data_IF_694015954704
#
_entry.id   IF_694015954704
#
_cell.length_a   1.000
_cell.length_b   1.000
_cell.length_c   1.000
_cell.angle_alpha   90.00
_cell.angle_beta   90.00
_cell.angle_gamma   90.00
#
_symmetry.space_group_name_H-M   'P 1'
#
loop_
_entity.id
_entity.type
_entity.pdbx_description
1 polymer ?
#
# COMPACT_ATOMS: atom_id res chain seq x y z
N UNK A 1 -8.19 60.62 -4.61
CA UNK A 1 -8.39 59.79 -4.11
C UNK A 1 -8.31 58.33 -4.33
N UNK A 2 -7.14 57.30 -3.90
CA UNK A 2 -7.53 56.22 -4.14
C UNK A 2 -7.71 55.68 -2.65
N UNK A 3 -9.41 55.00 -3.37
CA UNK A 3 -9.73 53.82 -2.48
C UNK A 3 -8.94 53.04 -1.79
N UNK A 4 -8.28 53.08 -0.30
CA UNK A 4 -7.90 51.97 0.12
C UNK A 4 -8.62 50.99 0.05
N UNK A 5 -8.41 49.59 -0.87
CA UNK A 5 -9.33 48.85 -0.80
C UNK A 5 -8.57 47.85 1.09
N UNK A 6 -9.48 47.71 1.83
CA UNK A 6 -9.14 46.89 3.08
C UNK A 6 -8.74 45.65 2.74
N UNK A 7 -7.52 45.44 3.31
CA UNK A 7 -6.97 43.71 3.05
C UNK A 7 -7.37 42.99 4.03
N UNK A 8 -8.87 43.10 3.96
CA UNK A 8 -9.63 41.84 4.88
C UNK A 8 -9.20 40.57 4.29
N UNK A 9 -8.60 39.61 5.00
CA UNK A 9 -8.07 38.06 4.70
C UNK A 9 -7.20 38.19 4.34
N UNK A 10 -6.08 38.40 4.35
CA UNK A 10 -4.42 38.28 4.29
C UNK A 10 -4.08 38.10 5.68
N UNK A 11 -3.35 37.33 6.48
CA UNK A 11 -2.70 37.08 7.83
C UNK A 11 -1.43 38.06 7.61
N UNK A 12 -0.62 38.66 6.63
CA UNK A 12 0.16 39.43 6.70
C UNK A 12 0.53 40.71 5.98
N UNK A 13 -0.88 40.95 5.79
CA UNK A 13 -1.41 42.31 4.99
C UNK A 13 -0.28 43.70 5.41
N UNK A 14 -0.08 43.90 6.51
CA UNK A 14 0.51 44.91 7.13
C UNK A 14 1.78 45.62 6.73
N UNK A 15 2.22 44.57 6.06
CA UNK A 15 4.02 44.86 5.40
C UNK A 15 4.17 45.67 4.26
N UNK A 16 2.83 44.83 3.64
CA UNK A 16 2.73 45.02 2.47
C UNK A 16 1.66 46.37 1.62
N UNK A 17 2.05 46.75 0.39
CA UNK A 17 1.01 48.24 0.05
C UNK A 17 -0.68 47.54 -0.88
N UNK A 18 -0.43 46.60 -1.43
CA UNK A 18 -1.19 45.93 -1.78
C UNK A 18 -1.11 44.09 -1.46
N UNK A 19 -2.36 43.91 -2.02
CA UNK A 19 -2.47 42.46 -2.12
C UNK A 19 -1.87 41.45 -3.17
N UNK A 20 -1.75 40.25 -2.66
CA UNK A 20 -1.35 39.81 -3.93
C UNK A 20 -2.37 39.64 -4.98
N UNK A 21 -1.18 39.76 -6.69
CA UNK A 21 -2.12 39.61 -7.62
C UNK A 21 -2.70 38.74 -7.95
N UNK A 22 -3.93 38.33 -8.78
CA UNK A 22 -4.98 37.54 -8.93
C UNK A 22 -4.20 36.30 -9.25
N UNK A 23 -2.59 36.09 -10.00
CA UNK A 23 -2.08 35.25 -10.69
C UNK A 23 -1.16 34.48 -9.67
N UNK A 24 -0.55 35.37 -8.44
CA UNK A 24 0.28 34.66 -7.13
C UNK A 24 -0.98 34.08 -6.43
N UNK A 25 -2.30 34.86 -6.43
CA UNK A 25 -3.49 33.90 -5.49
C UNK A 25 -3.98 33.18 -5.98
N UNK A 26 -4.12 32.70 -7.26
CA UNK A 26 -4.51 31.30 -7.93
C UNK A 26 -3.63 30.55 -7.90
N UNK A 27 -1.96 30.84 -7.85
CA UNK A 27 -1.21 30.28 -8.23
C UNK A 27 -0.81 29.46 -6.84
N UNK A 28 -0.96 30.29 -5.53
CA UNK A 28 -0.81 29.51 -4.35
C UNK A 28 -2.30 28.41 -3.49
N UNK A 29 -3.79 28.81 -4.12
CA UNK A 29 -4.28 28.10 -3.87
C UNK A 29 -4.28 26.40 -3.59
N UNK A 30 -4.81 26.76 -2.28
CA UNK A 30 -4.54 24.59 -1.95
C UNK A 30 -5.70 24.35 -1.63
N UNK A 31 -6.85 24.89 -1.23
CA UNK A 31 -8.14 24.61 -0.57
C UNK A 31 -9.20 23.25 -1.93
N UNK A 32 -8.65 22.89 -3.00
CA UNK A 32 -8.80 22.27 -3.79
C UNK A 32 -8.48 20.55 -3.07
N UNK A 33 -7.39 20.79 -2.73
CA UNK A 33 -6.98 19.03 -2.46
C UNK A 33 -6.40 18.69 -0.61
N UNK A 34 -6.67 20.42 0.05
CA UNK A 34 -6.12 20.46 1.12
C UNK A 34 -6.91 20.39 2.35
N UNK A 35 -8.28 20.28 1.78
CA UNK A 35 -9.07 20.10 2.56
C UNK A 35 -9.49 18.47 3.72
N UNK A 36 -9.20 17.76 2.72
CA UNK A 36 -9.40 16.66 3.77
C UNK A 36 -8.15 16.80 5.00
N UNK A 37 -7.66 17.61 5.00
CA UNK A 37 -6.64 18.23 6.58
C UNK A 37 -7.82 18.91 7.50
N UNK A 38 -9.24 19.05 6.79
CA UNK A 38 -9.76 20.08 7.83
C UNK A 38 -10.37 19.30 9.33
N UNK A 39 -10.58 18.25 9.35
CA UNK A 39 -10.71 17.26 10.92
C UNK A 39 -9.26 16.95 11.49
N UNK A 40 -8.18 17.16 10.81
CA UNK A 40 -7.03 17.22 11.32
C UNK A 40 -6.63 18.69 11.96
N UNK A 41 -6.75 19.64 11.11
CA UNK A 41 -6.53 20.96 11.63
C UNK A 41 -7.32 20.87 12.99
N UNK A 42 -8.67 20.64 13.07
CA UNK A 42 -9.82 20.96 14.09
C UNK A 42 -9.10 20.38 15.02
N UNK A 43 -8.27 19.08 15.13
CA UNK A 43 -7.75 18.27 16.43
C UNK A 43 -6.51 19.06 16.50
N UNK A 44 -5.67 19.38 16.16
CA UNK A 44 -4.55 20.34 16.24
C UNK A 44 -4.77 21.63 16.73
N UNK A 45 -5.97 22.10 16.49
CA UNK A 45 -6.44 23.23 17.25
C UNK A 45 -7.07 23.04 18.93
N UNK A 46 -7.40 22.30 18.63
CA UNK A 46 -8.36 21.90 20.09
C UNK A 46 -7.05 21.17 21.29
N UNK A 47 -6.00 20.76 20.42
CA UNK A 47 -4.39 20.23 21.17
C UNK A 47 -3.63 21.52 21.59
N UNK A 48 -3.90 22.70 20.95
CA UNK A 48 -3.02 23.78 20.81
C UNK A 48 -3.59 24.84 21.72
N UNK A 49 -4.93 24.93 21.89
CA UNK A 49 -6.07 25.79 23.02
C UNK A 49 -5.61 25.42 24.06
N UNK A 50 -5.41 24.20 24.34
CA UNK A 50 -4.98 23.29 25.71
C UNK A 50 -3.38 23.84 26.46
N UNK A 51 -2.37 23.62 25.26
CA UNK A 51 -1.57 24.29 25.16
C UNK A 51 -1.06 25.41 25.64
N UNK A 52 -1.93 26.46 25.19
CA UNK A 52 -1.78 27.82 25.52
C UNK A 52 -2.29 27.86 27.12
N UNK A 53 -3.90 27.88 27.06
CA UNK A 53 -4.31 27.45 28.16
C UNK A 53 -3.46 27.15 29.59
N UNK A 54 -3.00 25.79 29.32
CA UNK A 54 -1.25 25.29 30.23
C UNK A 54 -0.49 26.35 30.54
N UNK A 55 0.17 27.12 29.62
CA UNK A 55 0.97 28.13 29.42
C UNK A 55 0.76 29.27 29.93
N UNK A 56 -0.89 30.02 30.39
CA UNK A 56 -1.30 31.59 31.11
C UNK A 56 -2.08 31.80 29.92
N UNK A 57 -2.07 31.74 28.53
CA UNK A 57 -2.28 32.69 27.85
C UNK A 57 -3.83 32.41 27.20
N UNK A 58 -4.73 32.03 28.02
CA UNK A 58 -6.04 31.24 28.05
C UNK A 58 -6.51 31.25 29.15
N UNK A 59 -7.67 31.77 29.92
CA UNK A 59 -8.41 31.67 31.05
C UNK A 59 -8.94 30.09 30.82
N UNK A 60 -9.37 29.65 31.80
CA UNK A 60 -10.33 28.17 31.99
C UNK A 60 -11.79 28.17 31.23
N UNK A 61 -12.66 30.00 31.17
CA UNK A 61 -13.93 30.36 30.92
C UNK A 61 -13.31 30.55 28.94
N UNK A 62 -11.90 30.97 28.70
CA UNK A 62 -11.35 30.93 26.92
C UNK A 62 -11.53 29.77 26.60
N UNK A 63 -10.79 29.11 27.46
CA UNK A 63 -10.49 27.76 27.11
C UNK A 63 -11.87 26.69 26.45
N UNK A 64 -12.64 26.75 27.58
CA UNK A 64 -14.36 26.15 27.11
C UNK A 64 -14.86 27.16 26.20
N UNK A 65 -15.07 28.63 25.83
CA UNK A 65 -15.64 28.90 24.53
C UNK A 65 -14.87 28.65 23.53
N UNK A 66 -13.61 28.49 23.51
CA UNK A 66 -12.65 27.90 22.18
C UNK A 66 -12.65 26.76 21.77
N UNK A 67 -13.16 25.71 22.71
CA UNK A 67 -13.36 24.22 22.81
C UNK A 67 -14.93 24.03 22.02
N UNK A 68 -15.58 24.56 22.67
CA UNK A 68 -17.16 24.71 22.20
C UNK A 68 -17.19 24.95 20.71
N UNK A 69 -16.26 26.11 20.15
CA UNK A 69 -16.46 26.87 19.33
C UNK A 69 -15.80 25.69 18.25
N UNK A 70 -14.68 25.02 18.43
CA UNK A 70 -14.02 24.22 17.87
C UNK A 70 -14.94 22.90 17.46
N UNK A 71 -15.79 22.56 18.05
CA UNK A 71 -16.79 21.21 18.28
C UNK A 71 -17.96 21.97 17.59
N UNK A 72 -18.62 23.12 17.61
CA UNK A 72 -19.45 23.83 16.52
C UNK A 72 -18.94 23.89 15.29
N UNK A 73 -17.70 24.23 15.26
CA UNK A 73 -17.52 24.24 13.50
C UNK A 73 -16.82 22.96 12.99
N UNK A 74 -16.67 22.19 13.62
CA UNK A 74 -16.39 20.73 13.50
C UNK A 74 -17.77 20.04 12.82
N UNK A 75 -18.40 20.21 13.20
CA UNK A 75 -20.15 20.20 13.01
C UNK A 75 -20.50 20.31 11.76
N UNK A 76 -20.70 21.73 11.60
CA UNK A 76 -20.50 22.77 10.47
C UNK A 76 -19.92 21.99 9.09
N UNK A 77 -18.46 22.07 9.74
CA UNK A 77 -17.54 21.21 8.23
C UNK A 77 -18.33 20.06 8.00
N UNK A 78 -18.08 18.76 8.65
CA UNK A 78 -18.97 17.63 8.78
C UNK A 78 -20.05 17.59 8.12
N UNK A 79 -21.30 18.71 7.99
CA UNK A 79 -22.35 18.82 7.49
C UNK A 79 -22.71 19.88 5.93
N UNK A 80 -21.34 19.97 5.82
CA UNK A 80 -20.79 20.67 4.39
C UNK A 80 -21.66 21.69 4.75
N UNK A 81 -22.28 22.38 5.58
CA UNK A 81 -22.51 24.15 5.65
C UNK A 81 -21.02 24.73 5.49
N UNK A 82 -19.83 24.67 6.07
CA UNK A 82 -18.78 25.12 6.27
C UNK A 82 -17.89 24.50 4.95
N UNK A 83 -17.44 25.08 3.82
CA UNK A 83 -16.89 24.44 2.86
C UNK A 83 -15.94 25.94 2.47
N UNK A 84 -14.87 25.47 1.59
CA UNK A 84 -13.76 26.56 1.62
C UNK A 84 -14.38 27.29 0.46
N UNK A 85 -14.24 28.73 0.74
CA UNK A 85 -14.77 30.04 -0.21
C UNK A 85 -13.85 30.33 -1.28
N UNK A 86 -14.26 30.85 -2.24
CA UNK A 86 -13.20 31.27 -3.69
C UNK A 86 -12.03 31.79 -3.31
N UNK A 87 -12.44 32.70 -2.06
CA UNK A 87 -11.70 33.84 -1.67
C UNK A 87 -10.21 33.48 -0.25
N UNK A 88 -10.71 31.90 -0.20
CA UNK A 88 -9.33 31.20 0.97
C UNK A 88 -8.39 30.52 0.33
N UNK A 89 -7.15 30.48 0.48
CA UNK A 89 -6.30 30.02 0.32
C UNK A 89 -5.70 29.26 0.22
N UNK A 90 -5.95 28.33 1.74
CA UNK A 90 -5.52 27.49 2.10
C UNK A 90 -6.94 26.75 3.24
N UNK A 91 -6.90 25.61 3.69
CA UNK A 91 -7.95 25.30 4.78
C UNK A 91 -7.78 25.73 6.08
N UNK A 92 -6.49 26.01 6.65
CA UNK A 92 -6.26 26.50 7.75
C UNK A 92 -6.34 27.66 8.09
N UNK A 93 -6.23 28.57 6.59
CA UNK A 93 -7.08 29.93 6.87
C UNK A 93 -8.72 29.88 6.49
N UNK A 94 -9.12 29.29 6.34
CA UNK A 94 -10.86 29.53 6.01
C UNK A 94 -11.49 28.66 7.73
N UNK A 95 -10.48 27.56 8.62
CA UNK A 95 -10.92 27.73 9.57
C UNK A 95 -10.52 28.38 10.39
N UNK A 96 -9.23 28.67 10.80
CA UNK A 96 -9.43 30.43 11.29
C UNK A 96 -10.40 31.39 11.14
N UNK A 97 -10.83 31.67 10.10
CA UNK A 97 -11.66 33.09 10.02
C UNK A 97 -13.28 32.62 9.90
N UNK A 98 -13.18 30.86 9.89
CA UNK A 98 -14.73 30.65 10.65
C UNK A 98 -14.94 30.49 11.76
N UNK A 99 -13.90 29.85 12.90
CA UNK A 99 -13.98 29.84 14.01
C UNK A 99 -14.10 30.99 14.52
N UNK A 100 -13.33 32.32 14.24
CA UNK A 100 -13.08 34.06 14.59
C UNK A 100 -14.96 34.19 14.69
N UNK A 101 -15.08 34.26 13.39
CA UNK A 101 -17.14 33.87 13.10
C UNK A 101 -17.66 33.45 14.43
N UNK A 102 -16.93 32.19 14.90
CA UNK A 102 -17.96 31.47 16.29
C UNK A 102 -17.82 32.34 17.39
N UNK A 103 -16.27 32.25 17.50
CA UNK A 103 -15.70 32.98 18.86
C UNK A 103 -15.57 34.18 19.30
N UNK A 104 -15.93 35.00 18.05
CA UNK A 104 -15.14 36.17 18.08
C UNK A 104 -14.19 36.58 17.61
N UNK A 105 -13.40 37.82 16.93
CA UNK A 105 -11.95 37.88 17.22
C UNK A 105 -11.10 38.44 18.23
N UNK A 106 -11.84 38.63 19.26
CA UNK A 106 -10.40 38.65 20.56
C UNK A 106 -10.80 37.56 20.96
N UNK A 107 -10.76 36.32 21.33
CA UNK A 107 -10.48 35.09 21.76
C UNK A 107 -10.12 34.09 20.09
N UNK A 108 -10.65 33.80 18.99
CA UNK A 108 -10.07 33.52 18.05
C UNK A 108 -8.83 34.01 17.74
N UNK A 109 -8.52 35.23 17.42
CA UNK A 109 -7.39 35.15 17.14
C UNK A 109 -5.62 34.98 18.39
N UNK A 110 -6.56 34.47 19.47
CA UNK A 110 -5.38 34.02 20.36
C UNK A 110 -4.95 32.57 20.03
N UNK A 111 -5.74 32.29 19.34
CA UNK A 111 -5.41 30.71 18.93
C UNK A 111 -4.06 30.32 18.19
N UNK A 112 -3.74 31.32 17.36
CA UNK A 112 -2.73 31.76 16.77
C UNK A 112 -1.37 31.95 17.27
N UNK A 113 -1.37 32.16 18.60
CA UNK A 113 -0.04 32.52 19.26
C UNK A 113 0.79 31.41 19.44
N UNK A 114 1.98 31.12 19.22
CA UNK A 114 2.97 30.55 18.80
C UNK A 114 3.08 29.13 18.08
N UNK A 115 1.92 29.23 16.93
CA UNK A 115 1.80 28.33 16.17
C UNK A 115 2.19 29.02 14.45
N UNK A 116 2.82 27.88 14.06
CA UNK A 116 3.15 28.26 12.53
C UNK A 116 2.30 27.64 11.63
N UNK A 117 2.51 28.19 10.34
CA UNK A 117 1.89 26.79 8.92
C UNK A 117 2.58 25.94 9.06
N UNK A 118 3.91 26.14 9.18
CA UNK A 118 5.17 25.08 8.90
C UNK A 118 5.13 23.78 9.57
N UNK A 119 5.02 24.27 11.51
CA UNK A 119 4.82 22.93 12.25
C UNK A 119 3.53 22.48 12.23
N UNK A 120 2.33 23.09 11.72
CA UNK A 120 1.01 22.67 11.73
C UNK A 120 0.90 21.70 10.79
N UNK A 121 1.36 22.52 9.31
CA UNK A 121 1.18 20.97 8.36
C UNK A 121 1.93 20.02 8.10
N UNK A 122 3.15 19.68 8.58
CA UNK A 122 3.67 18.46 8.80
C UNK A 122 3.40 18.02 10.07
N UNK A 123 2.64 18.29 10.77
CA UNK A 123 1.73 17.02 11.70
C UNK A 123 0.91 16.70 11.28
N UNK A 124 -0.15 17.28 10.62
CA UNK A 124 -1.38 17.27 10.01
C UNK A 124 -1.42 16.08 9.24
N UNK A 125 -0.15 16.32 7.74
CA UNK A 125 -0.13 15.13 7.00
C UNK A 125 0.30 14.21 7.60
N UNK A 126 1.33 14.04 8.41
CA UNK A 126 1.89 12.75 9.44
C UNK A 126 0.38 12.11 10.22
N UNK A 127 -0.36 12.92 10.97
CA UNK A 127 -1.87 12.35 11.66
C UNK A 127 -2.87 12.03 10.22
N UNK A 128 -2.72 12.67 8.99
CA UNK A 128 -3.56 11.91 7.81
C UNK A 128 -3.19 10.45 7.59
N UNK A 129 -1.83 10.40 6.85
CA UNK A 129 -1.33 9.15 6.77
C UNK A 129 -1.40 8.20 7.92
N UNK A 130 -1.12 8.24 8.97
CA UNK A 130 -1.87 7.34 10.08
C UNK A 130 -2.69 6.94 9.81
N UNK A 131 -3.84 7.62 9.81
CA UNK A 131 -5.33 6.90 10.18
C UNK A 131 -5.70 6.14 8.47
N UNK A 132 -5.13 6.82 7.67
CA UNK A 132 -5.38 6.19 6.10
C UNK A 132 -4.56 4.91 6.34
N UNK A 133 -2.88 5.06 7.05
CA UNK A 133 -2.32 3.55 7.17
C UNK A 133 -2.91 2.27 7.53
N UNK A 134 -3.91 3.15 8.85
CA UNK A 134 -4.65 1.72 9.10
C UNK A 134 -5.86 1.23 8.23
N UNK A 135 -6.67 2.15 7.83
CA UNK A 135 -7.48 1.62 6.69
C UNK A 135 -6.55 0.74 5.58
N UNK A 136 -5.62 1.08 5.00
CA UNK A 136 -4.90 0.25 3.97
C UNK A 136 -4.57 -0.43 4.61
N UNK A 137 -3.99 -0.77 5.80
CA UNK A 137 -3.29 -2.03 6.68
C UNK A 137 -4.41 -3.05 6.32
N UNK A 138 -5.60 -2.49 7.44
CA UNK A 138 -6.81 -3.55 7.07
C UNK A 138 -7.42 -4.11 5.62
N UNK A 139 -7.11 -3.17 4.83
CA UNK A 139 -7.80 -3.86 3.45
C UNK A 139 -6.52 -4.69 3.09
N UNK A 140 -5.40 -4.72 2.97
CA UNK A 140 -4.50 -5.52 3.04
C UNK A 140 -4.60 -6.98 3.59
N UNK A 141 -4.96 -6.83 5.07
CA UNK A 141 -5.24 -8.30 5.60
C UNK A 141 -6.39 -8.65 5.16
N UNK A 142 -7.59 -8.00 4.64
CA UNK A 142 -8.30 -8.69 3.84
C UNK A 142 -8.40 -9.10 2.43
N UNK A 143 -7.35 -8.50 1.54
CA UNK A 143 -6.54 -9.55 0.52
C UNK A 143 -6.10 -10.57 1.28
N UNK A 144 -4.47 -10.97 1.43
CA UNK A 144 -4.54 -12.27 2.49
C UNK A 144 -5.24 -13.23 2.96
N UNK A 145 -6.03 -12.75 3.44
CA UNK A 145 -6.91 -13.11 4.16
C UNK A 145 -8.36 -13.98 2.67
N UNK A 146 -8.27 -13.41 2.00
CA UNK A 146 -9.02 -14.16 0.55
C UNK A 146 -8.27 -14.84 -0.50
N UNK A 147 -6.75 -14.67 -0.37
CA UNK A 147 -5.92 -15.73 -1.15
C UNK A 147 -5.70 -16.73 -0.22
N UNK A 148 -5.97 -16.16 0.99
CA UNK A 148 -5.55 -17.82 2.21
C UNK A 148 -6.52 -18.10 1.70
N UNK A 149 -8.23 -17.90 1.73
CA UNK A 149 -9.19 -19.11 1.52
C UNK A 149 -9.22 -19.33 0.63
N UNK A 150 -8.86 -18.72 -0.69
CA UNK A 150 -8.62 -19.73 -1.91
C UNK A 150 -7.60 -20.79 -1.97
N UNK A 151 -6.38 -20.42 -0.94
CA UNK A 151 -5.62 -21.36 -1.07
C UNK A 151 -5.97 -22.78 -0.52
N UNK A 152 -7.19 -22.22 0.54
CA UNK A 152 -6.93 -23.59 1.42
C UNK A 152 -8.32 -24.24 1.16
N UNK A 153 -8.88 -23.34 -0.01
CA UNK A 153 -10.35 -24.11 -0.80
C UNK A 153 -9.71 -25.23 -1.92
N UNK A 154 -8.63 -24.98 -2.25
CA UNK A 154 -8.01 -25.82 -3.50
C UNK A 154 -6.54 -26.30 -2.94
N UNK A 155 -6.33 -26.79 -1.40
CA UNK A 155 -5.35 -27.03 -1.09
C UNK A 155 -4.43 -28.00 -1.65
N UNK A 156 -5.22 -29.05 -2.34
CA UNK A 156 -4.48 -30.06 -3.04
C UNK A 156 -4.60 -29.96 -4.98
N UNK A 157 -5.29 -29.05 -5.12
CA UNK A 157 -4.69 -28.91 -6.37
C UNK A 157 -3.56 -28.59 -6.94
N UNK A 158 -2.93 -29.11 -8.27
CA UNK A 158 -1.60 -28.79 -8.54
C UNK A 158 -1.98 -28.24 -9.67
N UNK A 159 -0.84 -27.33 -10.61
CA UNK A 159 -0.68 -26.46 -11.25
C UNK A 159 0.97 -26.72 -12.10
N UNK A 160 0.93 -26.76 -13.47
CA UNK A 160 2.37 -26.02 -13.32
C UNK A 160 2.68 -25.12 -13.24
N UNK A 161 3.83 -25.20 -12.30
CA UNK A 161 5.14 -24.18 -12.47
C UNK A 161 5.31 -23.36 -13.78
N UNK A 162 5.48 -21.94 -13.61
CA UNK A 162 6.25 -21.50 -14.70
C UNK A 162 7.52 -20.75 -14.51
N UNK A 163 8.47 -20.77 -15.01
CA UNK A 163 9.67 -19.93 -15.64
C UNK A 163 10.05 -19.37 -16.95
N UNK A 164 9.85 -18.04 -17.37
CA UNK A 164 9.61 -17.50 -18.19
C UNK A 164 8.63 -17.82 -19.05
N UNK A 165 7.88 -17.52 -18.08
CA UNK A 165 6.66 -18.25 -18.85
C UNK A 165 6.42 -19.70 -19.76
N UNK A 166 7.41 -20.52 -19.78
CA UNK A 166 7.16 -21.89 -19.58
C UNK A 166 7.28 -23.14 -18.62
N UNK A 167 7.01 -23.90 -19.07
CA UNK A 167 6.68 -25.20 -17.81
C UNK A 167 7.67 -25.50 -17.12
N UNK A 168 7.97 -25.47 -16.12
CA UNK A 168 8.79 -25.92 -15.16
C UNK A 168 8.05 -27.03 -14.07
N UNK A 169 8.18 -27.40 -12.88
CA UNK A 169 8.26 -28.28 -12.54
C UNK A 169 6.49 -28.12 -11.75
N UNK A 170 5.76 -29.31 -11.07
CA UNK A 170 4.12 -28.90 -10.88
C UNK A 170 4.46 -28.50 -9.54
N UNK A 171 3.66 -27.49 -9.08
CA UNK A 171 3.45 -27.09 -7.92
C UNK A 171 2.11 -27.06 -7.71
N UNK A 172 2.14 -27.10 -6.04
CA UNK A 172 0.28 -26.67 -5.90
C UNK A 172 -0.24 -25.18 -5.96
N UNK A 173 -1.38 -25.28 -7.06
CA UNK A 173 -1.96 -23.80 -6.67
C UNK A 173 -2.13 -23.23 -5.13
N UNK A 174 -2.35 -23.79 -4.29
CA UNK A 174 -2.76 -22.88 -2.68
C UNK A 174 -0.75 -22.64 -2.24
N UNK A 175 -0.09 -22.89 -2.80
CA UNK A 175 1.51 -22.57 -2.62
C UNK A 175 2.03 -21.70 -3.61
N UNK A 176 1.70 -21.87 -4.71
CA UNK A 176 1.10 -20.31 -5.84
C UNK A 176 0.68 -18.99 -4.94
N UNK A 177 -0.63 -19.13 -4.49
CA UNK A 177 -1.69 -18.22 -3.64
C UNK A 177 -0.90 -18.01 -2.56
N UNK A 178 -0.13 -18.25 -2.13
CA UNK A 178 -0.01 -17.95 -0.36
C UNK A 178 2.17 -17.31 -0.87
N UNK A 179 2.38 -17.61 -2.33
CA UNK A 179 3.68 -16.51 -2.28
C UNK A 179 3.25 -15.16 -3.15
N UNK A 180 1.86 -14.87 -3.39
CA UNK A 180 1.07 -13.78 -3.01
C UNK A 180 0.74 -12.90 -2.00
N UNK A 181 0.07 -13.95 -1.35
CA UNK A 181 0.19 -13.62 0.03
C UNK A 181 0.97 -13.00 1.32
N UNK A 182 2.30 -13.82 1.24
CA UNK A 182 3.59 -13.29 1.88
C UNK A 182 4.24 -12.19 1.43
N UNK A 183 3.94 -11.79 -0.10
CA UNK A 183 4.49 -10.35 -0.55
C UNK A 183 3.61 -9.31 0.23
N UNK A 184 2.26 -9.66 0.03
CA UNK A 184 1.58 -8.65 0.55
C UNK A 184 1.59 -8.69 2.09
N UNK A 185 2.12 -10.11 3.13
CA UNK A 185 2.20 -9.57 4.22
C UNK A 185 3.79 -8.95 4.81
N UNK A 186 5.12 -8.35 3.37
CA UNK A 186 5.89 -7.84 3.91
C UNK A 186 5.43 -6.26 3.10
N UNK A 187 4.45 -5.99 2.51
CA UNK A 187 3.66 -4.56 2.60
C UNK A 187 3.25 -4.48 3.71
N UNK A 188 2.53 -5.22 4.59
CA UNK A 188 1.81 -4.98 5.96
C UNK A 188 2.88 -4.85 6.98
N UNK A 189 4.09 -5.24 6.59
CA UNK A 189 5.15 -5.59 7.67
C UNK A 189 5.83 -3.80 7.60
N UNK A 190 6.23 -3.20 6.27
CA UNK A 190 6.54 -1.93 5.87
C UNK A 190 5.55 -1.04 6.29
N UNK A 191 4.68 -0.90 5.88
CA UNK A 191 3.09 -0.13 6.56
C UNK A 191 3.64 0.06 8.15
N UNK A 192 3.34 -0.96 8.99
CA UNK A 192 3.82 -1.03 10.65
C UNK A 192 4.77 -0.71 10.89
N UNK A 193 5.94 -0.35 10.06
CA UNK A 193 7.46 -0.08 10.29
C UNK A 193 7.51 1.61 9.99
N UNK A 194 6.91 2.21 8.50
CA UNK A 194 6.99 3.15 8.57
C UNK A 194 5.87 3.91 9.47
N UNK A 195 4.95 3.50 10.51
CA UNK A 195 4.24 4.16 11.48
C UNK A 195 4.94 4.47 12.83
N UNK A 196 6.22 3.73 12.92
CA UNK A 196 6.73 3.82 14.11
C UNK A 196 7.40 5.27 13.63
N UNK A 197 7.96 5.45 12.73
CA UNK A 197 8.78 6.65 12.45
C UNK A 197 7.95 7.58 11.90
N UNK A 198 6.55 7.79 11.84
CA UNK A 198 5.75 8.31 11.40
C UNK A 198 5.42 8.84 12.78
N UNK A 199 5.24 8.89 14.06
CA UNK A 199 4.47 8.40 15.18
C UNK A 199 5.33 10.06 16.19
N UNK A 200 5.78 10.98 15.27
CA UNK A 200 6.34 11.90 16.20
C UNK A 200 5.72 13.38 15.60
N UNK A 201 5.30 14.25 16.67
CA UNK A 201 4.74 15.61 16.28
C UNK A 201 5.60 16.72 16.05
N UNK A 202 5.46 17.37 14.78
CA UNK A 202 6.38 18.21 14.53
C UNK A 202 6.06 19.82 15.40
N UNK A 203 4.66 19.26 16.18
CA UNK A 203 4.15 20.48 16.48
C UNK A 203 4.54 21.20 17.56
N UNK A 204 4.83 22.53 17.74
CA UNK A 204 5.28 23.42 18.96
C UNK A 204 7.05 23.56 18.12
N UNK A 205 7.57 23.12 16.72
CA UNK A 205 8.40 23.51 16.24
C UNK A 205 8.28 25.61 15.85
N UNK A 206 7.14 25.66 15.69
CA UNK A 206 7.05 27.47 15.21
C UNK A 206 7.46 26.94 13.61
N UNK A 207 7.76 28.28 13.13
CA UNK A 207 8.73 28.32 12.06
C UNK A 207 9.51 27.13 11.45
N UNK A 208 10.67 27.27 12.73
CA UNK A 208 11.71 26.96 12.54
C UNK A 208 12.52 26.38 14.06
N UNK A 209 12.90 27.59 15.03
CA UNK A 209 13.17 27.91 16.08
C UNK A 209 12.51 27.37 17.46
N UNK A 210 11.24 26.92 16.93
CA UNK A 210 10.43 26.53 18.26
C UNK A 210 9.73 28.04 18.68
N UNK A 211 9.19 28.13 19.83
CA UNK A 211 8.24 29.29 20.50
C UNK A 211 8.98 29.54 21.90
N UNK A 212 8.95 30.88 22.24
CA UNK A 212 9.12 31.83 23.76
C UNK A 212 8.05 31.65 24.31
N UNK A 213 6.63 31.42 23.93
CA UNK A 213 5.85 31.19 24.75
C UNK A 213 5.83 29.53 25.95
N UNK A 214 6.97 28.93 25.95
CA UNK A 214 6.64 28.05 26.98
C UNK A 214 5.33 27.10 26.94
N UNK A 215 4.89 26.46 25.23
CA UNK A 215 4.30 25.56 25.20
C UNK A 215 4.61 24.26 25.20
N UNK A 216 4.20 23.53 25.94
CA UNK A 216 4.49 21.78 26.22
C UNK A 216 4.30 20.96 24.88
N UNK A 217 5.53 20.82 23.63
CA UNK A 217 5.26 20.15 22.82
C UNK A 217 4.97 18.84 23.05
N UNK A 218 5.28 18.71 24.02
CA UNK A 218 5.22 16.94 24.66
C UNK A 218 3.75 16.89 24.88
N UNK A 219 3.02 17.69 25.39
CA UNK A 219 1.75 17.49 25.72
C UNK A 219 0.80 17.48 24.54
N UNK A 220 1.17 18.66 23.17
CA UNK A 220 0.83 18.43 22.04
C UNK A 220 0.34 17.27 21.66
N UNK A 221 1.97 16.56 21.48
CA UNK A 221 2.38 15.45 20.70
C UNK A 221 1.09 14.43 21.57
N UNK A 222 0.79 14.22 22.64
CA UNK A 222 0.29 13.06 23.50
C UNK A 222 -1.17 13.27 23.42
N UNK A 223 -1.87 14.57 23.35
CA UNK A 223 -3.38 15.39 22.41
C UNK A 223 -3.85 14.60 21.51
N UNK A 224 -2.52 14.25 20.63
CA UNK A 224 -2.90 14.01 18.95
C UNK A 224 -2.73 13.13 19.13
N UNK A 225 -2.28 11.72 19.78
CA UNK A 225 -1.96 10.12 19.62
C UNK A 225 -0.33 10.21 18.93
N UNK A 226 0.29 11.24 19.29
CA UNK A 226 1.60 10.91 18.60
C UNK A 226 2.66 10.67 19.92
N UNK A 227 3.43 9.78 19.50
CA UNK A 227 4.08 9.28 21.18
C UNK A 227 5.03 10.29 21.36
N UNK A 228 5.60 11.48 20.33
CA UNK A 228 6.47 12.14 21.03
C UNK A 228 6.71 13.66 20.15
N UNK A 229 7.28 14.53 20.42
CA UNK A 229 7.44 15.57 19.82
C UNK A 229 8.68 15.16 19.33
N UNK A 230 9.07 16.37 17.80
CA UNK A 230 10.27 16.04 17.13
C UNK A 230 11.49 16.65 17.99
N UNK A 231 12.79 16.13 18.04
CA UNK A 231 13.81 16.09 18.69
C UNK A 231 14.56 17.87 18.31
N UNK A 232 14.52 18.42 16.81
CA UNK A 232 14.83 19.04 16.67
C UNK A 232 13.60 20.21 15.53
N UNK A 233 13.79 21.19 15.74
CA UNK A 233 12.16 22.31 15.25
C UNK A 233 13.02 22.35 13.52
N UNK A 234 13.93 22.49 13.59
CA UNK A 234 14.26 22.45 12.12
C UNK A 234 13.69 21.36 11.35
N UNK A 235 14.48 20.31 11.81
CA UNK A 235 14.11 18.65 11.04
C UNK A 235 12.29 18.72 11.32
N UNK A 236 12.18 18.71 11.96
CA UNK A 236 10.76 18.51 12.65
C UNK A 236 9.63 19.23 11.68
N UNK A 237 10.19 20.71 11.08
CA UNK A 237 9.23 22.07 10.09
C UNK A 237 9.23 21.44 8.69
N UNK A 238 10.78 21.11 8.35
CA UNK A 238 11.13 20.73 7.05
C UNK A 238 10.87 19.01 6.45
N UNK A 239 11.11 18.16 7.20
CA UNK A 239 10.95 16.53 7.23
C UNK A 239 9.83 16.19 6.34
N UNK A 240 9.90 15.58 5.35
CA UNK A 240 9.14 14.83 4.10
C UNK A 240 9.49 13.59 4.00
N UNK A 241 10.86 12.90 4.51
CA UNK A 241 10.96 11.32 4.16
C UNK A 241 10.23 10.75 5.02
N UNK A 242 9.53 10.76 5.61
CA UNK A 242 8.22 10.01 6.02
C UNK A 242 7.12 9.75 4.90
N UNK A 243 6.63 11.38 4.20
CA UNK A 243 6.10 11.27 3.33
C UNK A 243 6.31 10.65 2.42
N UNK A 244 7.75 10.42 2.09
CA UNK A 244 8.55 10.07 0.53
C UNK A 244 8.50 8.17 1.11
N UNK A 245 8.76 7.81 2.43
CA UNK A 245 8.47 6.71 2.56
C UNK A 245 7.30 5.82 2.60
N UNK A 246 6.16 6.86 3.25
CA UNK A 246 4.80 6.07 3.03
C UNK A 246 4.57 6.26 1.43
N UNK A 247 4.89 7.14 0.19
CA UNK A 247 4.84 6.89 -0.90
C UNK A 247 5.60 5.95 -1.19
N UNK A 248 6.65 5.42 -0.99
CA UNK A 248 6.79 3.78 -1.17
C UNK A 248 6.77 2.90 -0.88
N UNK A 249 6.10 2.64 0.13
CA UNK A 249 5.36 1.45 0.91
C UNK A 249 3.96 1.45 0.09
N UNK A 250 3.33 2.33 -0.44
CA UNK A 250 2.15 2.68 -1.34
C UNK A 250 2.71 1.94 -2.91
N UNK A 251 3.72 2.51 -3.10
CA UNK A 251 4.62 1.69 -4.43
C UNK A 251 4.43 0.11 -4.27
N UNK A 252 4.71 -0.05 -3.22
CA UNK A 252 5.28 -1.94 -3.21
C UNK A 252 3.69 -2.38 -2.96
N UNK A 253 3.21 -2.14 -2.53
CA UNK A 253 1.91 -2.58 -2.46
C UNK A 253 1.17 -2.75 -4.12
N UNK A 254 1.69 -1.38 -5.03
CA UNK A 254 0.71 -1.44 -6.38
C UNK A 254 1.54 -2.27 -7.11
N UNK A 255 2.84 -2.44 -6.89
CA UNK A 255 3.92 -3.29 -7.74
C UNK A 255 3.13 -4.49 -7.27
N UNK A 256 3.13 -5.15 -6.34
CA UNK A 256 2.42 -7.04 -5.74
C UNK A 256 1.12 -6.89 -6.28
N UNK A 257 0.26 -5.67 -6.43
CA UNK A 257 -0.84 -6.26 -6.45
C UNK A 257 -0.71 -5.93 -8.63
N UNK A 258 -0.18 -5.48 -9.11
CA UNK A 258 0.24 -5.05 -10.47
C UNK A 258 1.22 -6.86 -10.95
N UNK A 259 1.58 -7.53 -10.04
CA UNK A 259 2.01 -8.96 -10.24
C UNK A 259 1.13 -10.02 -10.67
N UNK A 260 0.06 -10.07 -9.54
CA UNK A 260 -1.07 -11.03 -8.73
C UNK A 260 -1.99 -10.50 -10.44
N UNK A 261 -2.36 -9.30 -10.55
CA UNK A 261 -2.89 -8.92 -11.64
C UNK A 261 -2.50 -9.52 -13.35
N UNK A 262 -1.45 -9.74 -13.59
CA UNK A 262 -0.83 -9.90 -14.68
C UNK A 262 -1.16 -11.64 -15.04
N UNK A 263 -0.93 -12.29 -13.63
CA UNK A 263 -1.31 -13.73 -13.77
C UNK A 263 -2.51 -13.74 -13.79
N UNK A 264 -3.98 -12.75 -13.22
CA UNK A 264 -5.05 -13.38 -13.23
C UNK A 264 -5.78 -12.97 -14.82
N UNK A 265 -4.85 -11.50 -15.12
CA UNK A 265 -5.14 -11.72 -16.65
C UNK A 265 -4.77 -12.64 -17.73
N UNK A 266 -3.49 -13.52 -17.24
CA UNK A 266 -3.28 -14.37 -18.33
C UNK A 266 -4.16 -15.56 -17.91
N UNK A 267 -4.41 -15.90 -16.67
CA UNK A 267 -4.95 -17.35 -16.51
C UNK A 267 -6.35 -17.09 -16.97
N UNK A 268 -7.00 -15.98 -17.61
CA UNK A 268 -8.34 -15.88 -17.29
C UNK A 268 -8.27 -15.98 -18.98
N UNK A 269 -7.28 -15.66 -19.64
CA UNK A 269 -7.26 -16.33 -21.45
C UNK A 269 -7.79 -17.47 -21.74
N UNK A 270 -8.32 -17.47 -23.02
CA UNK A 270 -8.80 -19.19 -23.40
C UNK A 270 -7.83 -20.19 -23.77
N UNK A 271 -6.75 -18.88 -23.88
CA UNK A 271 -5.04 -20.26 -24.15
C UNK A 271 -4.43 -20.99 -22.71
N UNK A 272 -4.69 -20.27 -21.29
CA UNK A 272 -4.35 -20.70 -20.16
C UNK A 272 -6.23 -21.42 -19.20
N UNK A 273 -6.91 -20.31 -19.49
CA UNK A 273 -8.06 -21.31 -18.98
C UNK A 273 -8.17 -21.94 -17.99
N UNK A 274 -7.82 -21.19 -16.66
CA UNK A 274 -7.23 -21.31 -15.23
C UNK A 274 -7.91 -20.80 -14.26
N UNK A 275 -8.53 -19.84 -14.82
CA UNK A 275 -9.49 -19.30 -14.16
C UNK A 275 -11.12 -18.25 -14.41
N UNK A 276 -11.97 -18.13 -14.11
CA UNK A 276 -13.00 -17.18 -14.27
C UNK A 276 -13.24 -16.17 -13.67
N UNK A 277 -13.57 -15.17 -13.81
CA UNK A 277 -14.00 -14.27 -12.75
C UNK A 277 -15.68 -14.29 -12.96
N UNK A 278 -16.01 -13.33 -11.71
CA UNK A 278 -17.24 -13.59 -11.63
C UNK A 278 -18.02 -12.36 -11.87
N UNK A 279 -19.27 -12.67 -12.52
CA UNK A 279 -19.73 -11.47 -12.86
C UNK A 279 -19.88 -10.07 -12.62
N UNK A 280 -19.84 -10.03 -11.07
CA UNK A 280 -19.53 -8.56 -10.52
C UNK A 280 -18.58 -7.98 -10.71
N UNK A 281 -17.31 -8.64 -10.80
CA UNK A 281 -16.20 -8.22 -10.86
C UNK A 281 -15.10 -8.12 -12.02
N UNK A 282 -15.91 -8.59 -13.29
CA UNK A 282 -15.86 -8.27 -14.82
C UNK A 282 -16.76 -7.63 -15.32
N UNK A 283 -16.08 -6.60 -16.64
CA UNK A 283 -17.00 -6.36 -17.46
C UNK A 283 -17.18 -6.95 -18.89
N UNK A 284 -18.05 -6.71 -19.87
CA UNK A 284 -18.75 -6.75 -20.77
C UNK A 284 -18.24 -5.75 -22.12
N UNK A 285 -18.39 -6.35 -23.15
CA UNK A 285 -18.06 -5.45 -24.84
C UNK A 285 -19.75 -4.97 -24.64
N UNK A 286 -19.22 -3.59 -25.25
CA UNK A 286 -20.65 -3.22 -25.89
C UNK A 286 -20.61 -3.63 -27.18
N UNK A 287 -19.98 -4.03 -27.87
CA UNK A 287 -20.43 -4.90 -29.39
C UNK A 287 -19.83 -6.52 -29.51
N UNK A 288 -19.27 -7.11 -28.62
CA UNK A 288 -18.99 -8.13 -28.49
C UNK A 288 -19.89 -8.68 -27.21
N UNK A 289 -20.63 -9.54 -27.83
CA UNK A 289 -21.73 -9.63 -26.75
C UNK A 289 -20.95 -11.43 -25.34
N UNK A 290 -20.31 -12.28 -26.43
CA UNK A 290 -19.48 -12.99 -25.63
C UNK A 290 -18.35 -12.69 -25.21
N UNK A 291 -17.81 -11.30 -24.99
CA UNK A 291 -16.65 -11.01 -24.02
C UNK A 291 -16.38 -10.73 -22.55
N UNK A 292 -15.83 -11.08 -22.06
CA UNK A 292 -16.01 -10.68 -20.65
C UNK A 292 -14.05 -10.01 -20.53
N UNK A 293 -14.18 -9.45 -19.53
CA UNK A 293 -12.98 -8.48 -19.45
C UNK A 293 -12.68 -8.62 -18.11
N UNK A 294 -10.84 -8.37 -17.63
CA UNK A 294 -10.25 -8.58 -16.30
C UNK A 294 -9.91 -6.96 -15.83
N UNK A 295 -11.43 -6.34 -15.92
CA UNK A 295 -10.90 -4.59 -15.94
C UNK A 295 -10.24 -4.66 -14.62
N UNK A 296 -10.55 -5.06 -13.29
CA UNK A 296 -9.72 -4.50 -11.80
C UNK A 296 -8.68 -5.43 -12.15
N UNK A 297 -8.25 -6.28 -12.14
CA UNK A 297 -6.58 -6.63 -12.49
C UNK A 297 -5.77 -5.87 -13.46
N UNK A 298 -6.62 -5.30 -14.47
CA UNK A 298 -6.58 -3.98 -15.61
C UNK A 298 -6.01 -2.55 -15.46
N UNK A 299 -6.91 -2.39 -14.44
CA UNK A 299 -6.95 -1.40 -13.62
C UNK A 299 -5.44 -1.08 -11.97
N UNK A 300 -5.44 -2.19 -11.85
CA UNK A 300 -4.61 -2.26 -10.75
C UNK A 300 -3.41 -2.36 -11.36
N UNK A 301 -3.16 -3.13 -12.38
CA UNK A 301 -1.92 -3.46 -13.02
C UNK A 301 -1.47 -1.58 -13.98
N UNK A 302 -2.27 -0.84 -14.06
CA UNK A 302 -2.77 0.57 -14.93
C UNK A 302 -1.91 1.95 -13.87
N UNK A 303 -2.71 1.33 -12.33
CA UNK A 303 -2.46 2.53 -11.70
C UNK A 303 -1.71 2.32 -10.70
N UNK A 304 -0.73 1.01 -10.65
CA UNK A 304 0.50 1.09 -10.09
C UNK A 304 1.58 1.64 -10.61
N UNK A 305 1.43 1.95 -11.92
CA UNK A 305 2.43 3.32 -12.41
C UNK A 305 2.23 4.06 -12.14
N UNK A 306 0.94 4.57 -12.04
CA UNK A 306 0.96 5.98 -11.27
C UNK A 306 1.35 6.49 -9.85
N UNK A 307 1.14 5.28 -8.98
CA UNK A 307 2.07 5.12 -7.81
C UNK A 307 3.63 5.75 -7.56
N UNK A 308 4.12 4.82 -8.78
CA UNK A 308 5.11 5.21 -8.83
C UNK A 308 5.66 6.73 -9.35
N UNK A 309 4.65 6.58 -10.04
CA UNK A 309 4.84 8.35 -10.42
C UNK A 309 4.90 9.49 -9.86
N UNK A 310 3.84 9.47 -8.50
CA UNK A 310 3.81 9.80 -7.02
C UNK A 310 5.01 9.88 -6.53
N UNK A 311 5.43 8.94 -6.00
CA UNK A 311 6.50 8.61 -5.37
C UNK A 311 7.95 9.61 -5.93
N UNK A 312 8.11 9.12 -7.19
CA UNK A 312 9.51 9.66 -8.49
C UNK A 312 9.18 11.02 -8.19
N UNK A 313 7.85 11.58 -8.42
CA UNK A 313 7.59 13.02 -8.29
C UNK A 313 7.64 13.95 -6.83
N UNK A 314 7.43 13.18 -5.90
CA UNK A 314 7.64 13.56 -4.66
C UNK A 314 9.24 13.88 -4.18
N UNK A 315 10.31 12.40 -4.77
CA UNK A 315 11.35 12.50 -4.43
C UNK A 315 12.34 13.81 -5.63
N UNK A 316 11.54 13.81 -6.63
CA UNK A 316 12.31 15.11 -7.10
C UNK A 316 11.89 16.22 -7.09
N UNK A 317 11.10 16.54 -5.98
CA UNK A 317 10.65 17.39 -5.09
C UNK A 317 11.58 18.11 -4.23
N UNK A 318 11.91 16.68 -3.18
CA UNK A 318 12.87 16.76 -2.28
C UNK A 318 13.74 16.82 -2.43
N UNK A 319 14.95 16.80 -3.31
CA UNK A 319 16.28 16.46 -3.44
C UNK A 319 17.52 17.55 -3.51
N UNK A 320 16.72 19.21 -3.69
CA UNK A 320 17.78 19.78 -3.67
C UNK A 320 17.29 21.09 -2.00
N UNK A 321 16.36 20.50 -1.64
CA UNK A 321 15.49 21.85 -0.95
C UNK A 321 16.51 21.80 0.19
N UNK A 322 16.56 23.35 1.10
CA UNK A 322 17.36 23.67 2.16
C UNK A 322 16.60 23.26 3.16
N UNK A 323 16.80 23.35 3.92
CA UNK A 323 16.24 22.77 5.90
C UNK A 323 14.95 23.81 5.94
N UNK A 324 13.94 23.71 6.70
CA UNK A 324 12.95 24.19 7.30
C UNK A 324 11.97 24.46 5.66
N UNK A 325 11.31 25.36 6.07
CA UNK A 325 9.94 25.13 4.72
C UNK A 325 10.63 26.09 3.94
N UNK A 326 10.24 25.30 2.47
CA UNK A 326 10.51 25.79 1.15
C UNK A 326 8.81 25.47 0.65
N UNK A 327 7.84 26.70 -0.44
CA UNK A 327 7.08 26.62 -0.84
C UNK A 327 6.95 25.23 -2.03
N UNK A 328 7.65 25.09 -2.12
CA UNK A 328 7.96 23.59 -3.06
C UNK A 328 7.46 22.33 -1.95
N UNK A 329 7.31 22.17 -0.59
CA UNK A 329 6.67 21.52 0.20
C UNK A 329 5.15 21.55 -0.03
N UNK A 330 4.52 22.16 -0.38
CA UNK A 330 3.01 22.60 -0.83
C UNK A 330 2.87 21.24 -2.19
N UNK A 331 4.00 20.62 -2.73
CA UNK A 331 3.72 19.91 -3.63
C UNK A 331 4.24 18.19 -3.14
N UNK A 332 4.08 18.49 -1.55
CA UNK A 332 3.90 16.83 -0.42
C UNK A 332 3.11 16.29 -0.45
N UNK A 333 1.77 17.09 -1.05
CA UNK A 333 0.48 16.39 -0.24
C UNK A 333 -0.36 16.08 -1.56
N UNK A 334 -0.43 16.08 -2.75
CA UNK A 334 -1.20 15.84 -3.77
C UNK A 334 -0.80 14.07 -3.90
N UNK A 335 0.37 14.00 -4.35
CA UNK A 335 0.94 12.44 -4.52
C UNK A 335 0.60 11.23 -3.60
N UNK A 336 1.02 12.07 -2.29
CA UNK A 336 0.56 10.78 -1.26
C UNK A 336 -1.23 10.83 -1.06
N UNK A 337 -1.89 11.93 -1.22
CA UNK A 337 -3.54 11.86 -1.24
C UNK A 337 -3.65 11.05 -2.19
N UNK A 338 -3.24 11.54 -3.61
CA UNK A 338 -4.13 10.47 -4.70
C UNK A 338 -3.44 8.71 -4.40
N UNK A 339 -2.19 8.66 -3.73
CA UNK A 339 -1.64 7.08 -3.62
C UNK A 339 -2.62 6.55 -2.47
N UNK A 340 -3.18 7.17 -1.35
CA UNK A 340 -4.29 6.98 -0.23
C UNK A 340 -5.55 6.41 -1.44
N UNK A 341 -5.90 7.49 -2.14
CA UNK A 341 -7.45 7.88 -2.65
C UNK A 341 -7.17 6.41 -3.91
N UNK A 342 -6.27 6.19 -4.52
CA UNK A 342 -6.45 5.13 -5.33
C UNK A 342 -6.31 3.80 -4.45
N UNK A 343 -5.38 3.58 -3.50
CA UNK A 343 -4.92 1.67 -2.59
C UNK A 343 -6.43 1.97 -1.95
N UNK A 344 -7.52 2.83 -1.63
CA UNK A 344 -8.46 2.70 -0.47
C UNK A 344 -9.75 2.08 -1.54
N UNK A 345 -9.69 2.71 -2.72
CA UNK A 345 -10.76 2.65 -3.89
C UNK A 345 -10.26 0.90 -4.41
N UNK A 346 -8.85 0.84 -5.05
CA UNK A 346 -8.59 -0.23 -5.07
C UNK A 346 -8.53 -1.88 -4.57
N UNK A 347 -8.20 -1.35 -3.24
CA UNK A 347 -8.21 -2.72 -2.53
C UNK A 347 -9.40 -3.31 -2.28
N UNK A 348 -10.62 -2.84 -1.91
CA UNK A 348 -11.77 -3.71 -1.92
C UNK A 348 -12.17 -4.63 -2.64
N UNK A 349 -11.90 -4.10 -3.96
CA UNK A 349 -12.40 -3.95 -5.22
C UNK A 349 -11.33 -5.03 -5.97
N UNK A 350 -10.52 -5.39 -5.55
CA UNK A 350 -9.08 -6.33 -5.73
C UNK A 350 -9.41 -8.18 -5.21
N UNK A 351 -9.87 -7.17 -3.87
CA UNK A 351 -10.20 -8.48 -2.39
C UNK A 351 -11.31 -9.27 -3.00
N UNK A 352 -12.79 -8.38 -3.10
CA UNK A 352 -13.67 -9.42 -4.01
C UNK A 352 -14.00 -9.70 -5.14
N UNK A 353 -12.69 -9.85 -6.24
CA UNK A 353 -12.47 -9.89 -6.72
C UNK A 353 -11.45 -11.32 -6.95
N UNK A 354 -10.50 -11.56 -5.88
CA UNK A 354 -9.73 -12.38 -5.72
C UNK A 354 -10.47 -13.77 -5.30
N UNK A 355 -11.61 -13.22 -4.11
CA UNK A 355 -12.52 -14.01 -3.50
C UNK A 355 -13.48 -14.58 -4.24
N UNK A 356 -13.90 -14.25 -4.96
CA UNK A 356 -14.89 -14.97 -6.23
C UNK A 356 -14.24 -15.50 -7.05
N UNK A 357 -13.08 -15.58 -7.65
CA UNK A 357 -12.49 -16.30 -8.53
C UNK A 357 -12.70 -17.58 -8.88
N UNK A 358 -13.28 -18.26 -9.52
CA UNK A 358 -13.52 -20.02 -9.97
C UNK A 358 -11.91 -20.60 -10.69
N UNK A 359 -11.83 -21.15 -10.02
CA UNK A 359 -10.37 -21.62 -10.32
C UNK A 359 -10.52 -23.29 -10.98
N UNK A 360 -10.21 -23.27 -12.33
CA UNK A 360 -10.43 -24.59 -13.10
C UNK A 360 -9.33 -25.83 -12.85
N UNK A 361 -9.80 -26.05 -11.52
CA UNK A 361 -8.33 -27.20 -11.01
C UNK A 361 -8.34 -28.33 -11.92
N UNK A 362 -9.13 -29.21 -13.14
CA UNK A 362 -9.13 -30.03 -13.65
C UNK A 362 -8.20 -29.67 -15.23
N UNK A 363 -8.02 -28.40 -15.56
CA UNK A 363 -7.16 -27.70 -16.17
C UNK A 363 -5.67 -27.81 -15.83
N UNK A 364 -5.57 -26.72 -14.78
CA UNK A 364 -4.69 -26.69 -14.07
C UNK A 364 -3.56 -28.47 -14.28
N UNK A 365 -4.55 -29.47 -13.82
CA UNK A 365 -3.91 -30.71 -13.31
C UNK A 365 -3.46 -31.56 -15.03
N UNK A 366 -4.34 -31.32 -15.73
CA UNK A 366 -4.28 -31.47 -17.03
C UNK A 366 -2.84 -30.82 -17.84
N UNK A 367 -2.68 -29.86 -17.46
CA UNK A 367 -1.59 -29.19 -18.01
C UNK A 367 -0.55 -29.86 -17.20
N UNK A 368 -0.27 -29.63 -16.09
CA UNK A 368 1.10 -29.88 -14.94
C UNK A 368 1.84 -30.67 -15.30
N UNK A 369 1.97 -31.95 -16.19
CA UNK A 369 2.60 -32.45 -16.78
C UNK A 369 3.14 -32.54 -17.80
N UNK A 370 2.81 -31.70 -18.70
CA UNK A 370 3.23 -30.64 -19.95
C UNK A 370 4.45 -30.36 -20.00
N UNK A 371 5.00 -30.55 -21.21
CA UNK A 371 6.75 -30.19 -21.65
C UNK A 371 7.80 -30.73 -20.67
N UNK A 372 7.21 -32.00 -20.56
CA UNK A 372 8.38 -32.64 -19.84
C UNK A 372 8.73 -32.54 -18.23
N UNK A 373 7.71 -31.41 -17.78
CA UNK A 373 7.93 -31.32 -16.40
C UNK A 373 8.74 -32.09 -15.14
N UNK A 374 8.50 -32.96 -15.60
CA UNK A 374 9.15 -34.50 -14.37
C UNK A 374 10.80 -34.34 -14.85
N UNK A 375 10.76 -34.20 -15.27
CA UNK A 375 12.25 -34.34 -16.03
C UNK A 375 13.59 -34.04 -14.74
N UNK A 376 13.16 -33.06 -14.26
CA UNK A 376 13.89 -32.45 -12.92
C UNK A 376 14.42 -33.71 -11.95
N UNK A 377 12.61 -34.57 -11.67
CA UNK A 377 12.56 -35.52 -10.81
C UNK A 377 13.65 -36.30 -11.02
N UNK A 378 13.63 -36.77 -12.39
CA UNK A 378 14.94 -37.95 -13.18
C UNK A 378 16.10 -37.45 -12.84
N UNK A 379 16.62 -36.27 -12.80
CA UNK A 379 17.77 -36.26 -12.73
C UNK A 379 18.15 -35.68 -10.71
N UNK A 380 17.22 -35.85 -10.48
CA UNK A 380 17.50 -35.90 -8.90
C UNK A 380 17.59 -37.36 -8.47
N UNK A 381 16.55 -38.14 -8.59
CA UNK A 381 16.65 -39.69 -8.64
C UNK A 381 18.03 -40.41 -8.72
N UNK A 382 18.59 -39.36 -10.06
CA UNK A 382 19.82 -40.39 -10.84
C UNK A 382 21.17 -39.86 -9.66
N UNK A 383 21.21 -38.50 -9.13
CA UNK A 383 21.68 -38.14 -8.07
C UNK A 383 21.81 -38.45 -6.87
N UNK A 384 20.19 -39.07 -6.51
CA UNK A 384 20.47 -39.79 -5.31
C UNK A 384 20.62 -41.28 -4.91
N UNK A 385 21.03 -41.43 -6.05
CA UNK A 385 22.11 -42.92 -6.41
C UNK A 385 23.42 -42.73 -6.85
N UNK A 386 24.01 -41.64 -6.62
CA UNK A 386 25.51 -40.75 -6.38
C UNK A 386 25.86 -40.41 -8.12
N UNK A 387 25.29 -40.66 -9.10
CA UNK A 387 25.58 -39.89 -10.07
C UNK A 387 25.61 -39.14 -10.21
N UNK A 388 26.82 -38.28 -10.74
CA UNK A 388 27.07 -37.16 -10.60
C UNK A 388 26.59 -36.22 -11.17
N UNK A 389 25.68 -34.77 -10.37
CA UNK A 389 24.90 -34.23 -11.15
C UNK A 389 25.25 -33.65 -12.82
N UNK A 390 26.08 -33.72 -12.92
CA UNK A 390 26.70 -33.09 -14.53
C UNK A 390 25.81 -34.55 -15.66
N UNK A 391 26.63 -35.94 -14.66
CA UNK A 391 26.03 -36.95 -15.98
C UNK A 391 24.44 -37.37 -15.62
N UNK A 392 24.09 -36.69 -14.62
CA UNK A 392 22.52 -37.01 -14.37
C UNK A 392 22.02 -36.15 -15.23
N UNK A 393 22.15 -34.79 -15.48
CA UNK A 393 21.67 -33.81 -16.16
C UNK A 393 21.84 -34.14 -17.61
N UNK A 394 23.08 -34.41 -18.44
CA UNK A 394 23.16 -35.12 -19.45
C UNK A 394 22.42 -36.34 -19.75
N UNK A 395 22.53 -37.17 -19.24
CA UNK A 395 21.15 -38.88 -19.11
C UNK A 395 19.90 -38.29 -19.27
N UNK A 396 18.97 -37.12 -18.02
CA UNK A 396 18.07 -36.81 -18.74
C UNK A 396 17.60 -36.41 -19.67
N UNK A 397 18.70 -35.17 -20.17
CA UNK A 397 18.79 -34.42 -21.55
C UNK A 397 18.36 -35.40 -22.88
N UNK A 398 19.32 -36.26 -22.37
CA UNK A 398 19.20 -37.53 -23.64
C UNK A 398 17.28 -38.27 -23.53
N UNK A 399 16.88 -38.36 -22.23
CA UNK A 399 16.10 -39.34 -22.13
C UNK A 399 14.40 -38.07 -22.79
N UNK A 400 14.90 -37.14 -22.16
CA UNK A 400 13.71 -35.69 -22.76
C UNK A 400 13.72 -36.05 -24.45
N UNK A 401 15.39 -36.21 -25.13
CA UNK A 401 15.21 -36.11 -26.44
C UNK A 401 14.44 -37.23 -27.09
N UNK A 402 15.34 -38.88 -26.59
CA UNK A 402 14.16 -39.54 -26.94
C UNK A 402 12.86 -39.85 -27.15
N UNK A 403 12.29 -39.38 -25.95
CA UNK A 403 10.78 -39.10 -25.58
C UNK A 403 10.11 -37.99 -26.71
N UNK A 404 10.51 -37.06 -27.09
CA UNK A 404 10.17 -35.94 -28.29
C UNK A 404 10.86 -36.49 -29.44
N UNK A 405 11.23 -37.24 -29.86
CA UNK A 405 11.99 -37.64 -31.05
C UNK A 405 10.53 -38.66 -31.53
N UNK A 406 9.97 -39.12 -30.24
CA UNK A 406 9.31 -40.11 -30.78
C UNK A 406 7.68 -40.26 -30.00
N UNK A 407 7.45 -38.87 -29.70
CA UNK A 407 6.37 -38.54 -29.35
C UNK A 407 5.72 -39.01 -27.95
N UNK A 408 6.26 -39.15 -27.13
CA UNK A 408 6.15 -40.01 -25.82
C UNK A 408 6.24 -39.23 -24.92
N UNK A 409 5.31 -39.62 -23.71
CA UNK A 409 5.47 -38.82 -22.32
C UNK A 409 7.18 -39.94 -21.48
N UNK A 410 7.77 -39.19 -20.64
CA UNK A 410 9.17 -39.89 -19.83
C UNK A 410 8.43 -41.64 -19.06
N UNK A 411 7.43 -41.44 -18.70
CA UNK A 411 6.64 -42.56 -18.28
C UNK A 411 6.65 -43.81 -19.37
N UNK A 412 6.43 -43.30 -20.47
CA UNK A 412 6.03 -44.26 -21.82
C UNK A 412 7.17 -44.98 -22.05
N UNK A 413 8.36 -44.57 -21.48
CA UNK A 413 9.79 -44.87 -22.16
C UNK A 413 9.91 -46.05 -22.03
N UNK A 414 10.08 -47.40 -22.86
CA UNK A 414 9.93 -48.78 -22.04
C UNK A 414 11.21 -48.97 -22.22
N UNK A 415 11.57 -50.30 -21.24
CA UNK A 415 12.92 -50.09 -20.63
C UNK A 415 14.04 -50.84 -21.27
N UNK A 416 13.79 -51.21 -22.61
CA UNK A 416 15.30 -51.27 -23.97
C UNK A 416 15.56 -49.95 -23.89
N UNK A 417 14.90 -48.61 -23.89
CA UNK A 417 14.95 -47.42 -24.80
C UNK A 417 15.71 -46.60 -23.37
N UNK A 418 15.27 -47.39 -21.91
CA UNK A 418 15.96 -46.42 -20.74
C UNK A 418 17.47 -46.90 -20.62
N UNK A 419 17.73 -48.34 -20.93
CA UNK A 419 19.00 -48.81 -20.83
C UNK A 419 20.46 -48.89 -22.29
N UNK A 420 19.11 -48.17 -23.40
CA UNK A 420 20.16 -48.02 -24.21
C UNK A 420 21.16 -46.33 -24.04
N UNK A 421 19.73 -45.65 -23.33
CA UNK A 421 19.78 -44.25 -23.01
C UNK A 421 20.88 -44.13 -22.10
N UNK A 422 21.02 -44.96 -21.33
CA UNK A 422 22.02 -45.18 -20.03
C UNK A 422 21.67 -46.22 -19.08
N UNK A 423 22.86 -47.25 -18.69
CA UNK A 423 22.60 -48.35 -17.44
C UNK A 423 22.35 -47.35 -16.18
N UNK A 424 22.18 -45.91 -16.07
CA UNK A 424 21.90 -45.86 -14.79
C UNK A 424 20.11 -45.55 -14.54
N UNK A 425 19.38 -45.60 -16.29
CA UNK A 425 18.33 -45.26 -16.29
C UNK A 425 17.44 -47.09 -16.11
N UNK A 426 17.14 -47.15 -14.85
CA UNK A 426 16.17 -48.65 -14.67
C UNK A 426 15.17 -48.06 -14.83
N UNK A 427 14.37 -49.43 -14.89
CA UNK A 427 12.50 -49.51 -14.75
C UNK A 427 11.91 -48.35 -13.53
N UNK A 428 12.82 -48.54 -12.25
CA UNK A 428 12.63 -47.64 -11.30
C UNK A 428 12.31 -46.58 -11.38
N UNK A 429 12.87 -45.76 -12.37
CA UNK A 429 12.69 -44.24 -13.05
C UNK A 429 11.37 -43.92 -12.89
N UNK A 430 10.36 -44.77 -13.13
CA UNK A 430 9.11 -44.78 -13.55
C UNK A 430 8.56 -44.05 -11.93
N UNK A 431 9.20 -44.45 -10.84
CA UNK A 431 9.07 -44.20 -9.50
C UNK A 431 8.70 -42.74 -9.05
N UNK A 432 9.57 -41.99 -10.10
CA UNK A 432 9.47 -40.38 -9.48
C UNK A 432 8.61 -39.77 -10.55
N UNK A 433 8.27 -40.46 -11.63
CA UNK A 433 7.50 -39.56 -12.96
C UNK A 433 6.03 -39.54 -12.49
N UNK A 434 5.95 -39.44 -11.34
CA UNK A 434 3.96 -38.90 -11.09
C UNK A 434 3.92 -37.44 -10.68
N UNK A 435 2.74 -36.57 -10.88
CA UNK A 435 3.04 -35.75 -10.25
C UNK A 435 2.93 -35.18 -8.71
N UNK A 436 1.97 -36.18 -8.29
CA UNK A 436 1.80 -36.08 -6.86
C UNK A 436 2.99 -36.26 -6.68
N UNK A 437 4.08 -37.31 -6.60
CA UNK A 437 5.10 -37.76 -6.13
C UNK A 437 6.35 -36.35 -6.43
N UNK A 438 6.07 -35.96 -7.56
CA UNK A 438 7.29 -34.73 -7.80
C UNK A 438 6.61 -33.86 -6.98
N UNK A 439 5.82 -33.11 -6.43
CA UNK A 439 5.11 -32.03 -5.45
C UNK A 439 5.63 -32.65 -4.12
N UNK A 440 4.87 -33.60 -3.69
CA UNK A 440 5.35 -34.89 -2.40
C UNK A 440 6.55 -34.28 -2.17
N UNK A 441 7.52 -34.57 -2.87
CA UNK A 441 8.93 -34.92 -2.59
C UNK A 441 9.77 -33.49 -2.62
N UNK A 442 9.37 -32.46 -2.69
CA UNK A 442 9.81 -30.91 -2.67
C UNK A 442 9.62 -30.63 -1.05
N UNK A 443 10.02 -31.30 -0.40
CA UNK A 443 9.62 -31.43 1.25
C UNK A 443 10.88 -30.24 2.25
N UNK A 444 11.39 -30.00 1.53
CA UNK A 444 12.26 -28.92 1.87
C UNK A 444 11.77 -27.58 2.48
N UNK A 445 11.87 -26.81 3.80
CA UNK A 445 11.37 -25.55 3.57
C UNK A 445 11.28 -24.66 2.93
N UNK A 446 9.94 -23.97 2.68
CA UNK A 446 9.51 -23.16 1.47
C UNK A 446 9.36 -23.87 0.07
N UNK A 447 9.40 -25.36 0.00
CA UNK A 447 8.68 -26.30 -0.76
C UNK A 447 7.37 -26.09 -1.48
N UNK A 448 7.03 -26.90 -2.17
CA UNK A 448 5.68 -27.02 -2.53
C UNK A 448 4.92 -28.10 -1.88
N UNK A 449 5.27 -28.90 -0.85
CA UNK A 449 5.01 -30.23 -0.52
C UNK A 449 3.85 -29.51 0.72
N UNK A 450 2.78 -30.66 0.35
CA UNK A 450 1.43 -30.72 1.15
C UNK A 450 1.69 -30.35 2.80
N UNK A 451 2.84 -31.26 3.61
CA UNK A 451 3.38 -30.35 4.44
C UNK A 451 3.72 -29.27 4.76
N UNK A 452 4.54 -28.71 3.51
CA UNK A 452 4.96 -27.45 3.73
C UNK A 452 4.00 -26.09 3.49
N UNK A 453 3.14 -26.53 2.66
CA UNK A 453 2.26 -25.66 2.39
C UNK A 453 1.18 -24.87 3.89
N UNK A 454 0.80 -26.44 4.79
CA UNK A 454 0.33 -26.25 5.71
C UNK A 454 1.21 -25.89 6.37
N UNK A 455 2.31 -25.74 7.00
CA UNK A 455 3.52 -24.62 7.68
C UNK A 455 3.24 -23.38 7.49
N UNK A 456 3.47 -22.97 6.28
CA UNK A 456 3.19 -21.51 5.69
C UNK A 456 1.73 -21.09 6.08
N UNK A 457 0.61 -21.56 5.40
CA UNK A 457 -0.40 -21.20 6.64
C UNK A 457 -0.41 -20.51 7.94
N UNK A 458 -0.03 -21.67 8.46
CA UNK A 458 -0.01 -21.57 9.84
C UNK A 458 1.36 -20.05 10.56
N UNK A 459 2.01 -20.12 9.75
CA UNK A 459 3.56 -18.79 10.01
C UNK A 459 2.79 -17.46 9.56
N UNK A 460 1.97 -17.43 8.14
CA UNK A 460 0.94 -16.52 7.69
C UNK A 460 0.61 -15.70 8.42
N UNK A 461 -0.28 -16.40 9.16
CA UNK A 461 -1.48 -16.58 10.21
C UNK A 461 -1.08 -15.74 11.18
N UNK A 462 0.24 -16.36 12.09
CA UNK A 462 0.75 -15.68 12.62
C UNK A 462 1.61 -14.29 12.58
N UNK A 463 1.98 -14.50 11.60
CA UNK A 463 2.90 -13.01 11.41
C UNK A 463 1.74 -12.19 10.88
N UNK A 464 0.16 -12.47 10.33
CA UNK A 464 -0.84 -11.21 10.31
C UNK A 464 -1.37 -10.67 11.49
N UNK A 465 -1.46 -12.09 12.41
CA UNK A 465 -2.00 -11.50 13.56
C UNK A 465 -0.60 -10.47 14.73
N UNK A 466 0.32 -10.68 14.39
CA UNK A 466 1.20 -10.11 15.22
C UNK A 466 1.65 -8.60 14.28
N UNK A 467 1.39 -8.24 13.05
CA UNK A 467 1.81 -7.04 12.43
C UNK A 467 0.38 -6.10 12.70
N UNK A 468 -0.95 -6.46 12.53
CA UNK A 468 -2.49 -5.86 12.95
C UNK A 468 -1.92 -5.64 13.95
N UNK A 469 -1.68 -5.98 15.19
CA UNK A 469 -1.59 -4.84 16.79
C UNK A 469 -0.22 -4.38 16.64
N UNK A 470 0.43 -3.93 15.63
CA UNK A 470 1.19 -3.18 15.08
C UNK A 470 0.74 -1.91 14.36
N UNK A 471 -0.18 -1.87 13.94
CA UNK A 471 -1.10 -0.84 12.98
C UNK A 471 -1.67 -0.02 14.14
N UNK A 472 -1.62 1.35 13.61
CA UNK A 472 -1.94 2.45 14.07
C UNK A 472 -3.44 2.33 14.85
N UNK A 473 -4.17 2.92 15.64
CA UNK A 473 -5.74 2.94 15.98
C UNK A 473 -6.34 3.95 15.29
N UNK A 474 -6.82 3.67 13.90
CA UNK A 474 -7.71 4.56 13.26
C UNK A 474 -8.76 5.54 14.03
N UNK A 475 -8.57 6.47 13.57
CA UNK A 475 -9.50 7.56 14.31
C UNK A 475 -10.71 7.04 13.81
N UNK A 476 -11.64 6.75 14.91
CA UNK A 476 -13.07 6.11 14.55
C UNK A 476 -14.22 7.09 14.17
#
# INVERSE_FOLDING_TARGET
MAEHGTNEGSLWGARFASGPSPELARLSKSTHFDWQLAGYDLAGSRAHARALAAAGYLGDDELATMLAGLDTLEARVLSGEIIAAESDEDVHGALEAALIGIVGPELGGKLRAGRSRNDQIATLVRLYLKDHAAVIGQQLVHLIDALAAQAEAHRGAIMPGRTHLQHAQPVLLAHHLLAHAWALGRDLERLVDWTKRADVSPYGGGALAGSTLGLDAAAVARNLGLASPAENSIDGTASRDVVAEFAFVTTMIGIDLSRISEEIILWNTREFGFVTLDDGYSTGSSIMPQKKNPDIAELARGKSGRLIGNLTGLLATLKALPLAYNRDLQEDKEPVFDSVETLEVLLPAFTGMVATLTFHTDRMAELAPAGFSLATDVAEWLVKRHVPFRDAHEITGALVRHAEEHGLELDAVDDAALAAISPHLTPEVREVLTIEGSVASRDGIGGTAPVRVDEQFARLADRVRHLVAGLPEGAA
#
